data_IF_004305921944
#
_entry.id   IF_004305921944
#
_cell.length_a   1.000
_cell.length_b   1.000
_cell.length_c   1.000
_cell.angle_alpha   90.00
_cell.angle_beta   90.00
_cell.angle_gamma   90.00
#
_symmetry.space_group_name_H-M   'P 1'
#
loop_
_entity.id
_entity.type
_entity.pdbx_description
1 polymer ?
#
# COMPACT_ATOMS: atom_id res chain seq x y z
N UNK A 1 11.81 -6.04 18.17
CA UNK A 1 11.23 -4.29 17.61
C UNK A 1 11.48 -4.43 16.10
N UNK A 2 11.84 -5.73 15.77
CA UNK A 2 11.93 -5.70 14.21
C UNK A 2 10.28 -5.82 13.82
N UNK A 3 9.66 -6.90 14.45
CA UNK A 3 8.02 -6.59 14.04
C UNK A 3 7.07 -5.61 14.50
N UNK A 4 7.27 -4.57 15.62
CA UNK A 4 6.85 -3.70 15.97
C UNK A 4 7.46 -2.68 14.51
N UNK A 5 8.31 -2.52 13.96
CA UNK A 5 8.61 -1.48 13.12
C UNK A 5 7.97 -2.02 11.75
N UNK A 6 7.78 -3.44 11.13
CA UNK A 6 7.28 -3.08 10.14
C UNK A 6 5.86 -3.26 10.07
N UNK A 7 5.14 -3.80 11.39
CA UNK A 7 3.82 -3.15 11.86
C UNK A 7 3.03 -2.30 11.93
N UNK A 8 3.85 -0.99 12.12
CA UNK A 8 3.68 0.20 12.52
C UNK A 8 4.25 1.48 11.76
N UNK A 9 4.98 0.37 10.19
CA UNK A 9 5.35 1.25 9.23
C UNK A 9 6.32 2.00 10.15
N UNK A 10 7.49 1.28 10.39
CA UNK A 10 8.74 2.53 11.37
C UNK A 10 7.84 3.51 12.09
N UNK A 11 6.86 3.21 13.26
CA UNK A 11 6.29 3.85 14.13
C UNK A 11 5.33 5.27 12.99
N UNK A 12 5.13 5.33 11.68
CA UNK A 12 4.18 6.10 11.14
C UNK A 12 2.49 5.82 11.67
N UNK A 13 2.01 4.66 11.40
CA UNK A 13 1.15 3.67 11.80
C UNK A 13 0.59 3.63 12.45
N UNK A 14 -0.42 3.32 13.62
CA UNK A 14 -0.88 2.51 14.54
C UNK A 14 -0.04 2.81 15.79
N UNK A 15 0.69 3.92 16.06
CA UNK A 15 1.42 3.53 16.90
C UNK A 15 0.76 4.64 18.36
N UNK A 16 0.68 3.89 19.19
CA UNK A 16 0.29 4.67 20.58
C UNK A 16 1.16 5.12 21.65
N UNK A 17 1.22 5.64 22.52
CA UNK A 17 2.11 5.70 23.97
C UNK A 17 2.99 4.28 24.36
N UNK A 18 2.06 2.74 24.43
CA UNK A 18 2.56 1.78 24.49
C UNK A 18 3.67 1.34 23.51
N UNK A 19 3.22 1.76 22.47
CA UNK A 19 4.09 1.36 20.96
C UNK A 19 5.65 1.86 21.73
N UNK A 20 6.05 3.27 22.23
CA UNK A 20 7.01 3.80 22.10
C UNK A 20 7.61 3.05 23.54
N UNK A 21 6.86 2.76 24.43
CA UNK A 21 6.83 2.05 25.62
C UNK A 21 7.78 0.87 25.53
N UNK A 22 7.10 -0.31 24.62
CA UNK A 22 7.51 -1.64 24.29
C UNK A 22 8.63 -1.09 23.48
N UNK A 23 8.63 -0.26 22.67
CA UNK A 23 10.11 -0.15 22.04
C UNK A 23 11.40 0.48 22.93
N UNK A 24 11.13 1.43 23.47
CA UNK A 24 12.09 1.80 24.83
C UNK A 24 12.89 0.50 25.41
N UNK A 25 11.72 -0.01 26.09
CA UNK A 25 11.69 -1.37 26.67
C UNK A 25 12.78 -2.19 26.09
N UNK A 26 12.63 -2.91 24.69
CA UNK A 26 13.35 -3.82 23.73
C UNK A 26 14.89 -3.22 23.69
N UNK A 27 14.90 -1.72 23.53
CA UNK A 27 16.21 -1.05 23.08
C UNK A 27 17.07 -0.75 24.45
N UNK A 28 16.37 -0.80 25.73
CA UNK A 28 16.94 -1.39 27.12
C UNK A 28 17.54 -3.10 27.16
N UNK A 29 17.08 -3.47 26.91
CA UNK A 29 17.15 -4.94 26.72
C UNK A 29 18.32 -5.52 25.16
N UNK A 30 18.74 -4.72 25.16
CA UNK A 30 19.61 -4.82 23.66
C UNK A 30 19.11 -5.20 22.40
N UNK A 31 18.03 -4.47 22.16
CA UNK A 31 17.47 -4.73 20.14
C UNK A 31 18.18 -3.72 20.21
N UNK A 32 18.90 -4.22 19.14
CA UNK A 32 20.09 -3.39 17.87
C UNK A 32 19.38 -2.87 16.87
N UNK A 33 18.79 -1.33 16.94
CA UNK A 33 17.82 -0.75 15.58
C UNK A 33 18.49 -0.46 14.91
N UNK A 34 20.13 -0.52 14.69
CA UNK A 34 21.21 -0.90 13.28
C UNK A 34 21.06 -2.04 12.62
N UNK A 35 20.96 -3.07 13.56
CA UNK A 35 20.97 -4.13 12.80
C UNK A 35 19.44 -4.74 11.67
N UNK A 36 18.27 -4.60 12.80
CA UNK A 36 16.77 -4.34 12.30
C UNK A 36 16.82 -3.36 11.16
N UNK A 37 17.26 -2.39 11.26
CA UNK A 37 17.30 -1.74 10.09
C UNK A 37 18.12 -2.02 8.69
N UNK A 38 19.30 -2.59 8.73
CA UNK A 38 19.63 -3.71 7.61
C UNK A 38 19.16 -4.94 7.53
N UNK A 39 18.06 -5.83 7.82
CA UNK A 39 17.92 -6.81 7.77
C UNK A 39 16.35 -6.44 7.30
N UNK A 40 15.80 -5.16 7.45
CA UNK A 40 14.21 -4.51 6.32
C UNK A 40 14.53 -3.67 5.05
N UNK A 41 16.37 -3.64 4.64
CA UNK A 41 16.45 -3.36 3.10
C UNK A 41 16.00 -4.06 2.11
N UNK A 42 15.35 -3.27 1.43
CA UNK A 42 15.09 -3.48 0.16
C UNK A 42 16.16 -3.89 -0.78
N UNK A 43 16.11 -4.74 -1.24
CA UNK A 43 17.56 -5.06 -2.53
C UNK A 43 17.08 -3.96 -3.93
N UNK A 44 18.02 -3.79 -4.71
CA UNK A 44 18.10 -2.60 -5.67
C UNK A 44 16.90 -3.09 -6.68
N UNK A 45 16.37 -3.77 -7.09
CA UNK A 45 16.06 -4.28 -8.14
C UNK A 45 14.21 -4.22 -8.04
N UNK A 46 14.21 -4.50 -6.46
CA UNK A 46 12.88 -3.90 -5.59
C UNK A 46 12.70 -2.76 -5.65
N UNK A 47 13.73 -1.98 -5.09
CA UNK A 47 13.33 -0.59 -4.96
C UNK A 47 13.32 0.23 -6.20
N UNK A 48 13.79 -0.58 -7.33
CA UNK A 48 13.87 0.20 -8.48
C UNK A 48 12.46 0.23 -9.46
N UNK A 49 11.70 -0.75 -8.67
CA UNK A 49 10.43 -0.95 -9.73
C UNK A 49 9.52 -0.56 -8.64
N UNK A 50 9.21 -0.12 -7.45
CA UNK A 50 8.59 0.86 -7.12
C UNK A 50 8.84 2.39 -6.80
N UNK A 51 10.10 2.68 -7.20
CA UNK A 51 10.37 3.96 -7.81
C UNK A 51 9.65 4.00 -8.97
N UNK A 52 9.94 3.48 -9.77
CA UNK A 52 9.09 3.43 -11.32
C UNK A 52 8.11 3.63 -11.45
N UNK A 53 7.27 2.92 -10.11
CA UNK A 53 5.55 2.99 -10.06
C UNK A 53 5.11 3.76 -9.48
N UNK A 54 5.70 4.37 -8.50
CA UNK A 54 5.50 5.93 -7.81
C UNK A 54 5.47 6.92 -8.70
N UNK A 55 6.73 7.20 -9.81
CA UNK A 55 7.65 7.96 -10.98
C UNK A 55 6.09 8.30 -11.95
N UNK A 56 5.59 6.91 -12.37
CA UNK A 56 4.03 6.97 -13.18
C UNK A 56 3.14 7.14 -12.75
N UNK A 57 2.22 7.10 -11.36
CA UNK A 57 1.53 7.19 -10.84
C UNK A 57 0.45 7.99 -11.22
N UNK A 58 -0.65 8.14 -11.74
CA UNK A 58 -1.81 9.04 -12.12
C UNK A 58 -2.04 9.59 -10.64
N UNK A 59 -2.27 10.54 -10.61
CA UNK A 59 -3.06 11.74 -9.77
C UNK A 59 -4.76 11.64 -10.31
N UNK A 60 -5.60 10.63 -9.90
CA UNK A 60 -6.88 10.82 -9.97
C UNK A 60 -7.98 11.66 -9.41
N UNK A 61 -9.10 12.54 -9.83
CA UNK A 61 -9.68 13.39 -8.77
C UNK A 61 -9.20 14.08 -7.43
N UNK A 62 -7.61 14.62 -8.15
CA UNK A 62 -6.39 15.46 -7.36
C UNK A 62 -6.53 14.55 -5.73
N UNK A 63 -7.10 13.42 -5.37
CA UNK A 63 -7.20 13.13 -4.94
C UNK A 63 -6.70 11.85 -4.30
N UNK A 64 -6.71 10.80 -5.47
CA UNK A 64 -6.26 9.24 -5.66
C UNK A 64 -5.06 9.17 -6.45
N UNK A 65 -3.87 8.21 -5.71
CA UNK A 65 -3.04 8.08 -6.47
C UNK A 65 -3.43 6.44 -7.00
N UNK A 66 -3.22 6.14 -8.57
CA UNK A 66 -3.26 5.06 -9.43
C UNK A 66 -1.92 4.72 -9.64
N UNK A 67 -1.47 3.59 -9.77
CA UNK A 67 0.02 3.33 -10.36
C UNK A 67 -0.28 1.86 -11.02
N UNK A 68 0.60 1.55 -11.66
CA UNK A 68 0.98 -0.10 -12.17
C UNK A 68 2.18 -0.31 -11.80
N UNK A 69 1.99 -1.44 -11.25
CA UNK A 69 4.04 -2.21 -10.41
C UNK A 69 3.94 -2.95 -11.76
N UNK A 70 4.88 -3.04 -11.89
CA UNK A 70 6.05 -4.21 -12.62
C UNK A 70 6.57 -5.09 -11.69
N UNK A 71 6.27 -6.28 -11.48
CA UNK A 71 6.87 -7.16 -10.38
C UNK A 71 7.78 -7.85 -11.00
N UNK A 72 7.47 -7.92 -12.44
CA UNK A 72 8.66 -8.91 -13.08
C UNK A 72 10.21 -9.20 -12.62
N UNK A 73 10.49 -10.37 -12.67
CA UNK A 73 11.58 -11.20 -12.22
C UNK A 73 11.83 -10.65 -10.43
N UNK A 74 10.98 -10.17 -9.60
CA UNK A 74 10.86 -10.38 -8.36
C UNK A 74 10.11 -11.40 -7.53
N UNK A 75 10.94 -11.71 -6.29
CA UNK A 75 10.48 -12.78 -5.30
C UNK A 75 8.84 -13.00 -5.20
N UNK A 76 8.34 -11.17 -4.66
CA UNK A 76 7.44 -11.18 -4.60
C UNK A 76 6.69 -9.78 -4.77
N UNK A 77 6.23 -9.86 -5.92
CA UNK A 77 5.61 -8.90 -6.70
C UNK A 77 4.43 -8.19 -6.34
N UNK A 78 3.29 -8.93 -5.38
CA UNK A 78 2.34 -8.56 -4.39
C UNK A 78 3.12 -7.64 -3.37
N UNK A 79 3.76 -8.04 -2.73
CA UNK A 79 4.53 -6.94 -2.05
C UNK A 79 5.39 -5.95 -2.12
N UNK A 80 6.12 -6.09 -3.68
CA UNK A 80 6.78 -4.96 -4.31
C UNK A 80 5.42 -3.65 -4.10
N UNK A 81 4.00 -4.21 -4.87
CA UNK A 81 2.69 -3.61 -4.94
C UNK A 81 2.51 -2.88 -3.77
N UNK A 82 2.37 -3.15 -2.81
CA UNK A 82 1.88 -3.49 -1.42
C UNK A 82 2.92 -1.90 -0.61
N UNK A 83 4.45 -1.76 -0.83
CA UNK A 83 5.29 -0.98 -0.67
C UNK A 83 5.19 0.32 -2.00
N UNK A 84 5.05 -0.21 -3.05
CA UNK A 84 4.51 1.38 -3.95
C UNK A 84 3.22 1.96 -3.65
N UNK A 85 2.68 1.53 -2.99
CA UNK A 85 0.70 1.95 -2.00
C UNK A 85 1.28 2.54 -1.06
N UNK A 86 2.25 2.41 -0.05
CA UNK A 86 2.46 3.12 0.93
C UNK A 86 3.21 4.05 0.93
N UNK A 87 3.75 4.23 0.11
CA UNK A 87 5.30 5.65 -0.56
C UNK A 87 4.12 6.38 -1.06
N UNK A 88 3.09 5.94 -2.14
CA UNK A 88 2.01 6.89 -2.51
C UNK A 88 1.12 7.78 -1.95
N UNK A 89 1.24 7.56 -0.53
CA UNK A 89 0.73 7.89 0.57
C UNK A 89 1.54 9.25 1.03
N UNK A 90 3.16 9.19 0.96
CA UNK A 90 3.75 9.63 1.16
C UNK A 90 4.22 11.31 0.86
N UNK A 91 2.88 11.47 -0.74
CA UNK A 91 2.77 12.46 -1.44
C UNK A 91 1.43 13.53 -1.42
N UNK A 92 1.84 14.81 -0.49
CA UNK A 92 0.96 15.95 -0.52
C UNK A 92 -0.15 15.63 -1.06
N UNK A 93 -1.50 15.59 -0.29
CA UNK A 93 -2.57 15.93 -1.02
C UNK A 93 -3.41 14.23 -1.49
N UNK A 94 -2.56 13.31 -1.49
CA UNK A 94 -2.96 11.83 -1.82
C UNK A 94 -3.32 11.70 -0.63
N UNK A 95 -5.37 11.75 -0.68
CA UNK A 95 -5.84 10.44 0.35
C UNK A 95 -5.63 8.78 -0.08
N UNK A 96 -5.91 8.15 -0.79
CA UNK A 96 -5.99 7.41 -0.78
C UNK A 96 -5.02 6.46 -2.49
N UNK A 97 -4.40 5.66 -2.21
CA UNK A 97 -3.65 5.16 -2.71
C UNK A 97 -4.02 3.68 -3.45
N UNK A 98 -3.88 2.94 -4.89
CA UNK A 98 -4.10 2.01 -5.67
C UNK A 98 -3.29 1.55 -6.30
N UNK A 99 -2.60 0.41 -6.25
CA UNK A 99 -1.38 -0.04 -7.29
C UNK A 99 -1.93 -1.81 -7.51
N UNK A 100 -2.15 -1.85 -8.65
CA UNK A 100 -1.97 -2.82 -9.38
C UNK A 100 -0.97 -3.43 -10.36
N UNK A 101 -1.39 -4.83 -9.60
CA UNK A 101 -0.12 -5.55 -9.56
C UNK A 101 -0.40 -7.16 -10.60
N UNK A 102 0.23 -7.26 -11.74
CA UNK A 102 -0.30 -8.35 -12.03
C UNK A 102 0.32 -9.66 -12.06
N UNK A 103 0.42 -10.46 -11.58
CA UNK A 103 1.12 -11.79 -11.15
C UNK A 103 0.33 -13.19 -11.10
N UNK A 104 1.03 -14.25 -11.78
CA UNK A 104 0.40 -15.44 -11.99
C UNK A 104 -0.67 -15.36 -12.47
N UNK A 105 -1.35 -14.69 -13.75
CA UNK A 105 -2.40 -14.44 -14.57
C UNK A 105 -3.38 -13.85 -13.72
N UNK A 106 -3.49 -12.45 -12.68
CA UNK A 106 -4.40 -12.52 -11.52
C UNK A 106 -3.84 -10.99 -12.08
N UNK A 107 -4.52 -10.48 -11.60
CA UNK A 107 -4.52 -8.61 -11.03
C UNK A 107 -4.74 -8.76 -9.18
N UNK A 108 -3.53 -8.11 -8.63
CA UNK A 108 -3.72 -7.81 -7.22
C UNK A 108 -3.56 -6.09 -7.22
N UNK A 109 -4.66 -6.14 -6.19
CA UNK A 109 -4.82 -4.32 -6.02
C UNK A 109 -4.34 -4.23 -4.49
N UNK A 110 -3.40 -3.26 -4.14
CA UNK A 110 -3.13 -2.91 -2.88
C UNK A 110 -3.77 -1.11 -2.93
N UNK A 111 -4.17 -1.22 -1.96
CA UNK A 111 -5.23 0.23 -1.53
C UNK A 111 -5.01 0.02 -0.41
N UNK A 112 -4.49 1.80 0.07
CA UNK A 112 -3.87 2.73 1.24
C UNK A 112 -4.49 3.69 1.45
N UNK A 113 -4.94 3.93 2.71
CA UNK A 113 -5.50 5.58 3.27
C UNK A 113 -4.63 6.03 4.41
N UNK A 114 -4.94 7.28 5.02
CA UNK A 114 -4.16 7.05 6.05
C UNK A 114 -5.44 7.66 6.88
N UNK A 115 -6.40 7.55 6.49
CA UNK A 115 -7.37 7.99 7.11
C UNK A 115 -8.71 8.81 7.21
N UNK A 116 -8.51 9.53 5.87
CA UNK A 116 -9.75 10.16 5.13
C UNK A 116 -10.48 9.48 4.61
N UNK A 117 -10.14 8.14 3.39
CA UNK A 117 -10.72 7.34 3.18
C UNK A 117 -11.16 6.33 3.44
N UNK A 118 -11.84 5.54 3.56
CA UNK A 118 -12.22 4.26 3.73
C UNK A 118 -11.66 2.98 2.75
N UNK A 119 -10.46 2.29 2.27
CA UNK A 119 -10.23 2.10 1.68
C UNK A 119 -10.80 0.40 1.21
N UNK A 120 -11.24 0.34 2.59
CA UNK A 120 -11.77 -1.35 2.88
C UNK A 120 -13.35 -1.36 1.55
N UNK A 121 -14.27 -0.56 1.83
CA UNK A 121 -15.14 -0.34 0.85
C UNK A 121 -14.92 -0.17 -0.17
N UNK A 122 -14.36 0.40 -0.56
CA UNK A 122 -13.34 0.28 -2.28
C UNK A 122 -13.45 -1.10 -2.63
N UNK A 123 -12.10 -1.58 -1.79
CA UNK A 123 -11.95 -2.99 -2.40
C UNK A 123 -13.14 -4.36 -1.99
N UNK A 124 -13.92 -3.78 -1.16
CA UNK A 124 -15.43 -5.15 -0.99
C UNK A 124 -16.32 -4.71 -2.75
N UNK A 125 -16.42 -3.48 -3.23
CA UNK A 125 -16.87 -3.42 -4.43
C UNK A 125 -16.58 -4.15 -5.36
N UNK A 126 -15.28 -4.73 -5.51
CA UNK A 126 -14.64 -5.35 -6.09
C UNK A 126 -14.13 -6.78 -5.45
N UNK A 127 -15.28 -7.08 -4.71
CA UNK A 127 -14.75 -8.72 -4.41
C UNK A 127 -13.34 -8.93 -3.07
N UNK A 128 -12.58 -8.13 -2.66
CA UNK A 128 -11.51 -7.73 -1.93
C UNK A 128 -12.29 -7.55 -0.49
N UNK A 129 -11.11 -7.04 0.40
CA UNK A 129 -11.75 -6.57 1.64
C UNK A 129 -10.17 -5.78 2.68
N UNK A 130 -10.15 -6.09 3.85
CA UNK A 130 -9.22 -5.42 4.63
C UNK A 130 -9.85 -4.45 5.61
N UNK A 131 -9.09 -3.65 6.07
CA UNK A 131 -9.29 -2.39 6.72
C UNK A 131 -9.38 -1.63 6.53
N UNK A 132 -10.43 -0.28 7.28
CA UNK A 132 -9.89 0.70 6.80
C UNK A 132 -8.98 1.79 6.03
N UNK A 133 -7.52 1.49 6.43
CA UNK A 133 -6.81 2.09 6.50
C UNK A 133 -6.06 0.99 5.32
N UNK A 134 -6.42 0.58 5.29
CA UNK A 134 -5.20 -1.03 4.23
C UNK A 134 -6.48 -1.86 3.97
N UNK A 135 -6.30 -2.48 2.98
CA UNK A 135 -6.99 -3.35 1.96
C UNK A 135 -7.01 -3.81 0.92
N UNK A 136 -7.09 -5.08 -0.18
CA UNK A 136 -6.86 -4.94 -1.55
C UNK A 136 -7.84 -6.20 -1.51
N UNK A 137 -8.02 -6.09 -3.00
CA UNK A 137 -8.37 -7.20 -3.92
C UNK A 137 -7.13 -8.39 -5.20
N UNK A 138 -8.72 -9.32 -5.72
CA UNK A 138 -7.47 -9.65 -6.37
C UNK A 138 -8.79 -10.17 -7.55
N UNK A 139 -8.42 -9.63 -8.86
CA UNK A 139 -9.17 -9.72 -9.92
C UNK A 139 -8.69 -11.12 -11.10
N UNK A 140 -9.79 -11.77 -11.67
CA UNK A 140 -8.99 -12.57 -12.57
C UNK A 140 -10.00 -12.75 -13.64
N UNK A 141 -9.38 -13.16 -14.59
CA UNK A 141 -10.40 -12.82 -16.24
C UNK A 141 -10.54 -11.52 -16.91
N UNK A 142 -9.41 -10.30 -16.11
CA UNK A 142 -9.29 -8.75 -16.57
C UNK A 142 -8.13 -8.71 -17.28
N UNK A 143 -8.02 -7.35 -17.60
CA UNK A 143 -6.07 -6.71 -18.20
C UNK A 143 -6.24 -6.27 -17.13
N UNK A 144 -5.19 -5.70 -16.90
CA UNK A 144 -4.10 -4.09 -15.88
C UNK A 144 -5.18 -2.98 -16.41
N UNK A 145 -5.51 -2.94 -17.80
CA UNK A 145 -6.15 -1.26 -18.06
C UNK A 145 -7.62 -1.52 -17.53
N UNK A 146 -8.31 -2.77 -17.92
CA UNK A 146 -9.80 -2.89 -17.31
C UNK A 146 -9.56 -2.87 -15.63
N UNK A 147 -8.73 -3.43 -15.10
CA UNK A 147 -8.95 -2.96 -13.50
C UNK A 147 -8.12 -1.84 -13.33
N UNK A 148 -7.46 -0.55 -13.90
CA UNK A 148 -7.41 0.43 -13.92
C UNK A 148 -8.79 1.32 -13.91
N UNK A 149 -9.32 1.02 -14.84
CA UNK A 149 -10.92 1.38 -15.75
C UNK A 149 -11.77 1.59 -14.59
N UNK A 150 -12.08 0.14 -13.62
CA UNK A 150 -13.02 -0.61 -12.71
C UNK A 150 -12.79 -0.01 -11.63
N UNK A 151 -11.21 0.53 -11.07
CA UNK A 151 -11.04 1.23 -10.05
C UNK A 151 -11.70 2.51 -10.04
N UNK A 152 -11.47 3.19 -11.00
CA UNK A 152 -11.85 4.94 -11.43
C UNK A 152 -13.58 4.75 -11.19
N UNK A 153 -14.23 3.97 -12.51
CA UNK A 153 -15.12 4.06 -11.73
C UNK A 153 -16.07 3.93 -10.54
N UNK A 154 -15.22 2.77 -9.86
CA UNK A 154 -15.89 2.55 -8.62
C UNK A 154 -15.37 3.70 -7.66
N UNK A 155 -14.30 4.56 -7.89
CA UNK A 155 -14.37 5.63 -6.85
C UNK A 155 -15.30 7.01 -7.37
N UNK A 156 -15.83 6.74 -8.73
CA UNK A 156 -16.54 7.50 -9.01
C UNK A 156 -18.18 7.86 -8.51
N UNK A 157 -18.31 6.45 -8.56
CA UNK A 157 -19.73 5.99 -8.35
C UNK A 157 -19.61 6.41 -6.43
N UNK A 158 -18.78 6.07 -5.80
CA UNK A 158 -18.99 6.42 -4.19
C UNK A 158 -18.92 7.78 -3.79
N UNK A 159 -18.02 8.61 -4.76
CA UNK A 159 -17.79 10.02 -4.69
C UNK A 159 -19.46 10.60 -4.99
N UNK A 160 -19.61 10.40 -6.14
CA UNK A 160 -21.26 10.49 -6.26
C UNK A 160 -22.69 9.98 -5.23
N UNK A 161 -22.17 8.76 -4.54
CA UNK A 161 -23.48 8.71 -3.44
C UNK A 161 -22.57 9.18 -2.13
N UNK A 162 -21.36 9.84 -2.28
CA UNK A 162 -21.03 10.69 -0.78
C UNK A 162 -20.75 9.08 0.21
N UNK A 163 -19.95 8.22 -0.24
CA UNK A 163 -19.57 6.94 0.37
C UNK A 163 -18.05 6.62 0.99
N UNK A 164 -17.70 8.19 0.30
CA UNK A 164 -15.91 8.28 0.49
C UNK A 164 -15.74 9.91 -0.10
#
# INVERSE_FOLDING_TARGET
>A
YAGINIDTDGFNNKSGPRTFEAAAFLRRHGADVTRVRKMLRNDMDEYKAVAHAVSRAEVYRDAFAIAIFNGEGLESPTIGGAKAANQLLDISGIKASFVITEYNEKIYISARSIDEVNVQLVMEKLGGGGHMSIAGAQLTGCTVKEAVDTIKETLDNMLAEGEI
#
